data_IF_342328613702
#
_entry.id   IF_342328613702
#
_cell.length_a   1.000
_cell.length_b   1.000
_cell.length_c   1.000
_cell.angle_alpha   90.00
_cell.angle_beta   90.00
_cell.angle_gamma   90.00
#
_symmetry.space_group_name_H-M   'P 1'
#
loop_
_entity.id
_entity.type
_entity.pdbx_description
1 polymer ?
#
# COMPACT_ATOMS: atom_id res chain seq x y z
N UNK A 1 37.50 18.66 -15.34
CA UNK A 1 36.45 18.55 -15.04
C UNK A 1 35.76 17.50 -14.33
N UNK A 2 35.77 17.35 -13.50
CA UNK A 2 34.77 16.69 -12.23
C UNK A 2 33.34 16.13 -12.84
N UNK A 3 33.45 14.65 -13.42
CA UNK A 3 32.12 14.30 -13.58
C UNK A 3 31.15 14.24 -12.70
N UNK A 4 30.11 15.22 -12.69
CA UNK A 4 29.25 14.94 -11.87
C UNK A 4 28.59 13.84 -12.08
N UNK A 5 28.84 13.36 -10.76
CA UNK A 5 28.17 12.02 -10.70
C UNK A 5 26.46 12.36 -10.55
N UNK A 6 25.48 11.95 -11.58
CA UNK A 6 24.54 12.08 -11.94
C UNK A 6 23.91 11.24 -10.19
N UNK A 7 22.76 12.12 -9.71
CA UNK A 7 22.51 11.72 -8.76
C UNK A 7 20.89 10.90 -8.56
N UNK A 8 21.22 9.35 -7.74
CA UNK A 8 20.76 8.41 -8.24
C UNK A 8 18.89 8.54 -7.76
N UNK A 9 18.58 9.87 -7.11
CA UNK A 9 17.16 10.18 -7.19
C UNK A 9 17.13 11.21 -7.88
N UNK A 10 17.42 11.35 -8.83
CA UNK A 10 17.18 13.05 -9.53
C UNK A 10 15.67 13.31 -10.01
N UNK A 11 14.93 12.42 -10.33
CA UNK A 11 13.40 12.45 -11.11
C UNK A 11 12.80 11.79 -10.21
N UNK A 12 12.10 13.08 -8.62
CA UNK A 12 11.15 12.70 -7.77
C UNK A 12 9.88 12.89 -8.19
N UNK A 13 8.84 12.03 -8.10
CA UNK A 13 7.44 11.86 -7.87
C UNK A 13 7.13 12.62 -6.59
N UNK A 14 6.42 13.78 -6.64
CA UNK A 14 6.16 14.49 -5.21
C UNK A 14 4.63 14.74 -5.25
N UNK A 15 4.23 14.03 -4.29
CA UNK A 15 3.00 13.57 -3.45
C UNK A 15 2.40 14.46 -2.41
N UNK A 16 1.79 14.80 -2.12
CA UNK A 16 0.91 15.53 -0.92
C UNK A 16 -0.23 15.46 -0.79
N UNK A 17 -0.39 15.78 0.16
CA UNK A 17 -2.41 15.66 0.92
C UNK A 17 -2.21 17.31 2.01
N UNK A 18 -2.70 17.95 1.69
CA UNK A 18 -2.94 19.42 2.10
C UNK A 18 -4.50 19.01 3.25
N UNK A 19 -4.20 18.87 4.26
CA UNK A 19 -5.10 19.48 5.36
C UNK A 19 -5.71 20.48 5.59
N UNK A 20 -6.34 21.24 5.91
CA UNK A 20 -6.93 22.97 6.29
C UNK A 20 -5.27 23.48 7.02
N UNK A 21 -4.71 22.45 7.88
CA UNK A 21 -4.20 23.03 8.75
C UNK A 21 -2.63 22.74 8.50
N UNK A 22 -1.94 22.39 7.41
CA UNK A 22 -1.20 21.71 6.93
C UNK A 22 0.13 22.98 6.05
N UNK A 23 0.84 24.04 6.55
CA UNK A 23 1.27 24.93 5.53
C UNK A 23 1.59 24.23 4.44
N UNK A 24 1.19 25.06 3.33
CA UNK A 24 1.90 24.77 1.92
C UNK A 24 3.70 25.37 2.12
N UNK A 25 3.95 26.26 3.19
CA UNK A 25 5.16 26.41 3.19
C UNK A 25 6.27 25.02 3.72
N UNK A 26 5.76 24.59 4.06
CA UNK A 26 6.47 22.97 3.98
C UNK A 26 7.11 22.24 2.98
N UNK A 27 6.11 22.11 1.86
CA UNK A 27 6.02 21.28 1.11
C UNK A 27 7.05 22.50 -0.49
N UNK A 28 6.61 24.10 -0.35
CA UNK A 28 7.91 24.72 -0.82
C UNK A 28 9.31 24.42 -0.55
N UNK A 29 9.38 24.55 0.84
CA UNK A 29 10.82 24.76 1.50
C UNK A 29 11.66 23.53 0.83
N UNK A 30 10.98 22.28 1.17
CA UNK A 30 11.33 21.09 0.41
C UNK A 30 11.49 20.65 -0.59
N UNK A 31 11.05 21.68 -1.73
CA UNK A 31 10.66 21.72 -3.22
C UNK A 31 11.66 22.89 -3.51
N UNK A 32 11.92 23.67 -3.08
CA UNK A 32 12.91 24.98 -3.21
C UNK A 32 14.05 24.34 -2.75
N UNK A 33 14.68 24.22 -1.64
CA UNK A 33 15.77 23.42 -0.92
C UNK A 33 16.33 21.54 -2.42
N UNK A 34 15.57 20.99 -2.84
CA UNK A 34 15.99 20.23 -3.86
C UNK A 34 16.61 20.46 -5.32
N UNK A 35 15.74 22.07 -5.41
CA UNK A 35 16.11 22.82 -6.32
C UNK A 35 17.16 23.47 -6.13
N UNK A 36 17.35 24.10 -5.56
CA UNK A 36 18.45 24.85 -4.76
C UNK A 36 20.16 24.00 -4.71
N UNK A 37 19.78 23.14 -4.22
CA UNK A 37 20.91 22.08 -4.54
C UNK A 37 21.26 21.28 -5.36
N UNK A 38 20.08 21.72 -6.57
CA UNK A 38 20.72 20.91 -7.84
C UNK A 38 20.02 19.49 -7.68
N UNK A 39 19.74 18.47 -7.31
CA UNK A 39 19.72 17.65 -6.73
C UNK A 39 18.75 16.90 -7.65
N UNK A 40 17.61 17.92 -8.37
CA UNK A 40 16.28 17.11 -8.89
C UNK A 40 17.14 17.81 -10.21
N UNK A 41 16.62 17.56 -11.24
CA UNK A 41 16.72 17.68 -12.91
C UNK A 41 15.00 17.51 -13.40
N UNK A 42 14.26 16.92 -12.39
CA UNK A 42 12.55 18.05 -12.85
C UNK A 42 11.98 17.39 -11.64
N UNK A 43 10.83 17.19 -11.65
CA UNK A 43 9.91 16.86 -10.21
C UNK A 43 8.47 16.91 -11.36
N UNK A 44 8.21 15.45 -11.05
CA UNK A 44 6.28 15.29 -11.44
C UNK A 44 5.93 15.45 -10.22
N UNK A 45 4.31 15.92 -10.77
CA UNK A 45 3.35 15.85 -10.18
C UNK A 45 1.99 15.11 -10.70
N UNK A 46 1.40 14.78 -9.65
CA UNK A 46 0.01 14.13 -10.22
C UNK A 46 -0.28 15.08 -10.08
N UNK A 47 -1.52 14.88 -11.25
CA UNK A 47 -2.57 16.01 -12.03
C UNK A 47 -4.08 16.22 -11.23
N UNK A 48 -4.41 14.94 -10.23
CA UNK A 48 -5.54 15.27 -9.43
C UNK A 48 -5.31 15.77 -7.86
N UNK A 49 -3.80 15.97 -7.74
CA UNK A 49 -3.79 16.95 -6.68
C UNK A 49 -4.15 18.79 -7.18
N UNK A 50 -4.66 18.70 -8.05
CA UNK A 50 -5.01 20.22 -8.15
C UNK A 50 -3.84 21.29 -8.04
N UNK A 51 -3.04 21.06 -7.25
CA UNK A 51 -2.12 21.90 -6.61
C UNK A 51 -0.35 21.41 -7.72
N UNK A 52 -0.49 22.43 -9.05
CA UNK A 52 0.83 21.63 -9.74
C UNK A 52 1.74 22.79 -9.27
N UNK A 53 3.02 22.93 -9.66
CA UNK A 53 4.13 23.79 -9.65
C UNK A 53 3.77 25.08 -9.86
N UNK A 54 2.53 25.39 -10.70
CA UNK A 54 2.11 26.72 -10.89
C UNK A 54 1.54 27.37 -9.16
N UNK A 55 0.70 26.65 -8.83
CA UNK A 55 0.27 27.11 -7.31
C UNK A 55 1.31 27.10 -6.04
N UNK A 56 1.75 26.71 -6.16
CA UNK A 56 2.92 26.46 -5.18
C UNK A 56 3.84 27.81 -5.45
N UNK A 57 4.31 27.91 -6.72
CA UNK A 57 5.63 29.15 -7.35
C UNK A 57 5.50 29.89 -7.97
N UNK A 58 4.27 30.08 -8.96
CA UNK A 58 3.80 30.72 -10.03
C UNK A 58 4.43 30.06 -11.06
N UNK A 59 4.10 30.80 -12.18
CA UNK A 59 4.49 30.46 -13.68
C UNK A 59 5.75 30.32 -14.14
N UNK A 60 7.05 31.08 -13.40
CA UNK A 60 8.01 31.30 -13.51
C UNK A 60 8.93 29.73 -13.52
N UNK A 61 8.50 28.89 -12.58
CA UNK A 61 9.05 27.50 -12.08
C UNK A 61 8.50 26.74 -13.45
N UNK A 62 7.51 26.77 -14.14
CA UNK A 62 6.77 25.44 -14.33
C UNK A 62 7.37 24.68 -16.01
N UNK A 63 7.90 25.57 -16.51
CA UNK A 63 8.72 24.55 -17.56
C UNK A 63 9.86 24.14 -17.73
N UNK A 64 10.64 24.37 -16.65
CA UNK A 64 11.71 23.94 -16.23
C UNK A 64 11.69 22.81 -15.21
N UNK A 65 11.26 22.72 -14.36
CA UNK A 65 11.37 21.63 -13.16
C UNK A 65 10.15 20.78 -13.23
N UNK A 66 8.90 21.45 -13.44
CA UNK A 66 8.00 20.72 -13.07
C UNK A 66 6.99 19.64 -14.58
N UNK A 67 7.05 18.58 -13.95
CA UNK A 67 5.96 17.64 -15.14
C UNK A 67 5.38 16.81 -14.80
N UNK A 68 3.89 17.16 -15.41
CA UNK A 68 2.93 16.40 -14.92
C UNK A 68 3.31 14.24 -15.04
N UNK A 69 2.41 13.53 -13.91
CA UNK A 69 2.92 12.64 -13.93
C UNK A 69 1.73 11.71 -14.46
N UNK A 70 2.36 10.90 -15.72
CA UNK A 70 1.97 9.80 -16.28
C UNK A 70 2.30 8.61 -16.22
N UNK A 71 1.34 7.36 -15.98
CA UNK A 71 1.53 5.86 -15.08
C UNK A 71 2.81 5.18 -16.00
N UNK A 72 2.22 5.60 -17.42
CA UNK A 72 2.62 4.65 -18.67
C UNK A 72 4.12 5.51 -19.02
N UNK A 73 4.49 6.62 -19.00
CA UNK A 73 5.61 7.03 -19.59
C UNK A 73 6.77 7.77 -18.62
N UNK A 74 6.24 7.26 -17.11
CA UNK A 74 7.22 8.35 -16.43
C UNK A 74 8.39 7.72 -15.71
N UNK A 75 9.47 8.14 -16.14
CA UNK A 75 10.52 7.77 -14.90
C UNK A 75 11.19 7.82 -13.77
N UNK A 76 10.17 8.36 -12.90
CA UNK A 76 10.78 8.85 -12.02
C UNK A 76 11.33 7.68 -10.64
N UNK A 77 12.21 7.88 -9.84
CA UNK A 77 13.22 7.18 -9.99
C UNK A 77 13.47 6.83 -8.12
N UNK A 78 12.21 7.99 -7.58
CA UNK A 78 12.01 8.07 -6.24
C UNK A 78 10.85 8.95 -6.01
N UNK A 79 9.73 8.36 -4.98
CA UNK A 79 8.40 9.41 -4.57
C UNK A 79 8.31 9.62 -3.43
N UNK A 80 8.57 11.20 -2.97
CA UNK A 80 8.39 12.07 -2.44
C UNK A 80 6.93 12.37 -1.58
N UNK A 81 6.82 11.90 -0.23
CA UNK A 81 5.22 12.33 0.41
C UNK A 81 5.40 12.85 1.11
N UNK A 82 4.61 14.00 1.29
CA UNK A 82 4.34 14.52 2.57
C UNK A 82 2.77 14.65 2.47
N UNK A 83 2.44 13.80 3.51
CA UNK A 83 1.05 13.24 4.13
C UNK A 83 0.91 12.45 5.20
N UNK A 84 -0.08 11.63 5.53
CA UNK A 84 -0.55 10.50 6.00
C UNK A 84 -0.29 9.02 5.37
N UNK A 85 -0.57 8.32 6.18
CA UNK A 85 -0.51 6.27 5.66
C UNK A 85 -1.30 6.33 4.27
N UNK A 86 -2.27 7.53 4.39
CA UNK A 86 -3.37 7.13 3.08
C UNK A 86 -2.97 7.43 1.89
N UNK A 87 -1.36 8.82 1.97
CA UNK A 87 -1.21 9.30 0.98
C UNK A 87 -0.14 8.63 0.43
N UNK A 88 0.87 7.54 1.33
CA UNK A 88 1.52 6.33 0.94
C UNK A 88 0.98 5.41 0.23
N UNK A 89 -0.26 4.91 0.71
CA UNK A 89 -1.24 4.14 -0.17
C UNK A 89 -1.77 4.36 -1.59
N UNK A 90 -1.83 5.78 -1.36
CA UNK A 90 -1.95 6.77 -2.91
C UNK A 90 -1.14 6.52 -3.90
N UNK A 91 0.07 6.70 -3.39
CA UNK A 91 1.02 6.83 -3.97
C UNK A 91 1.73 5.39 -4.73
N UNK A 92 1.40 4.44 -3.67
CA UNK A 92 1.51 2.66 -4.22
C UNK A 92 1.31 2.35 -4.94
N UNK A 93 -0.46 3.24 -5.22
CA UNK A 93 -1.72 2.46 -6.28
C UNK A 93 -1.16 3.66 -7.63
N UNK A 94 -0.25 4.36 -7.54
CA UNK A 94 0.00 5.20 -9.11
C UNK A 94 1.29 4.17 -9.62
N UNK A 95 1.78 2.99 -9.06
CA UNK A 95 2.63 2.43 -9.57
C UNK A 95 2.36 0.52 -9.18
N UNK A 96 1.12 0.70 -9.51
CA UNK A 96 0.29 -0.44 -9.60
C UNK A 96 1.30 -1.64 -10.72
N UNK A 97 0.91 -1.15 -11.98
CA UNK A 97 1.59 -1.47 -12.93
C UNK A 97 3.01 -1.55 -13.16
N UNK A 98 4.07 -1.42 -12.19
CA UNK A 98 5.62 -1.24 -12.06
C UNK A 98 5.84 -2.81 -11.43
N UNK A 99 6.58 -3.53 -12.62
CA UNK A 99 7.41 -4.82 -12.02
C UNK A 99 8.25 -3.68 -10.92
N UNK A 100 8.78 -2.67 -10.88
CA UNK A 100 9.98 -2.38 -9.74
C UNK A 100 9.43 -0.75 -9.34
N UNK A 101 9.11 -0.29 -8.22
CA UNK A 101 8.25 0.63 -7.46
C UNK A 101 9.66 1.41 -7.27
N UNK A 102 9.43 2.71 -7.59
CA UNK A 102 10.96 3.75 -6.69
C UNK A 102 10.44 3.81 -5.15
N UNK A 103 11.53 3.90 -5.02
CA UNK A 103 11.61 3.92 -3.24
C UNK A 103 10.62 5.49 -2.80
N UNK A 104 10.02 5.11 -1.41
CA UNK A 104 9.45 6.12 -1.33
C UNK A 104 10.18 6.74 0.02
N UNK A 105 10.22 8.25 0.09
CA UNK A 105 10.56 9.35 0.83
C UNK A 105 9.28 9.99 1.76
N UNK A 106 9.04 9.13 2.58
CA UNK A 106 7.99 9.78 3.65
C UNK A 106 7.84 10.57 4.47
N UNK A 107 7.43 12.15 4.18
CA UNK A 107 7.42 13.11 5.30
C UNK A 107 6.24 12.74 6.15
N UNK A 108 5.71 13.19 7.29
CA UNK A 108 4.80 12.98 8.31
C UNK A 108 3.73 14.20 8.09
N UNK A 109 2.53 14.42 7.80
CA UNK A 109 1.67 15.31 7.13
C UNK A 109 0.99 15.54 8.44
N UNK A 110 1.21 15.52 9.59
CA UNK A 110 -0.04 15.82 10.97
C UNK A 110 0.17 14.52 12.16
N UNK A 111 -1.23 13.65 11.98
CA UNK A 111 -0.75 12.46 13.10
C UNK A 111 -0.04 11.31 12.55
N UNK A 112 0.57 11.14 14.06
CA UNK A 112 1.46 9.88 13.87
C UNK A 112 0.90 8.41 13.09
N UNK A 113 1.85 8.20 11.80
CA UNK A 113 1.17 7.31 10.64
C UNK A 113 2.27 5.85 11.13
N UNK A 114 1.83 5.01 10.50
CA UNK A 114 2.82 4.03 10.82
C UNK A 114 3.56 3.56 9.49
N UNK A 115 3.58 4.41 8.23
CA UNK A 115 4.29 4.76 6.85
C UNK A 115 4.92 5.84 6.75
N UNK A 116 4.84 7.27 6.97
CA UNK A 116 5.33 8.22 7.18
C UNK A 116 6.22 8.46 8.42
N UNK A 117 7.53 8.64 8.48
CA UNK A 117 8.35 8.19 9.62
C UNK A 117 8.95 9.42 10.07
N UNK A 118 9.28 10.74 9.03
CA UNK A 118 10.02 11.44 9.17
C UNK A 118 9.53 12.85 9.03
N UNK A 119 9.82 13.55 10.46
CA UNK A 119 9.42 14.82 10.20
C UNK A 119 9.82 16.01 9.44
N UNK A 120 8.82 16.80 8.94
CA UNK A 120 9.10 17.10 7.90
C UNK A 120 10.23 19.07 7.98
N UNK A 121 9.79 19.21 9.53
CA UNK A 121 10.87 19.94 9.63
C UNK A 121 12.64 19.93 9.66
N UNK A 122 12.63 18.62 9.77
CA UNK A 122 14.26 18.03 9.48
C UNK A 122 14.62 17.90 7.80
N UNK A 123 13.97 18.41 7.10
CA UNK A 123 14.04 18.02 5.69
C UNK A 123 15.42 18.68 5.10
N UNK A 124 15.99 19.26 5.53
CA UNK A 124 17.25 20.05 5.36
C UNK A 124 18.71 18.52 5.30
N UNK A 125 18.19 17.91 6.57
CA UNK A 125 19.32 17.23 7.11
C UNK A 125 18.79 15.63 6.36
N UNK A 126 17.25 15.57 6.03
CA UNK A 126 17.15 14.58 6.07
C UNK A 126 17.26 14.17 4.18
N UNK A 127 17.35 15.20 3.49
CA UNK A 127 17.80 15.33 2.28
C UNK A 127 19.22 15.55 1.68
N UNK A 128 19.76 16.08 2.18
CA UNK A 128 21.41 16.04 2.50
C UNK A 128 21.80 14.56 2.60
N UNK A 129 21.63 14.40 3.87
CA UNK A 129 22.06 12.22 4.18
C UNK A 129 21.86 11.88 2.73
N UNK A 130 20.86 11.65 2.38
CA UNK A 130 19.96 11.06 0.87
C UNK A 130 21.08 11.22 -0.24
N UNK A 131 20.58 12.55 -0.33
CA UNK A 131 21.18 12.76 -1.96
C UNK A 131 22.72 13.42 -1.87
N UNK A 132 23.47 13.40 -0.77
CA UNK A 132 25.06 13.69 -0.63
C UNK A 132 26.07 13.08 0.25
N UNK A 133 25.78 12.30 1.10
CA UNK A 133 26.46 10.97 1.12
C UNK A 133 25.74 9.65 1.67
N UNK A 134 24.59 9.71 0.74
CA UNK A 134 24.09 8.13 0.26
C UNK A 134 24.02 7.23 1.64
N UNK A 135 23.46 7.95 2.99
CA UNK A 135 23.54 7.67 4.50
C UNK A 135 22.02 7.36 4.25
N UNK A 136 22.24 6.30 3.88
CA UNK A 136 20.40 5.98 4.76
C UNK A 136 20.19 4.24 4.54
N UNK A 137 19.41 3.94 4.67
CA UNK A 137 18.23 2.62 4.25
C UNK A 137 16.91 2.13 3.87
N UNK A 138 16.77 1.08 3.87
CA UNK A 138 15.40 0.68 3.66
C UNK A 138 14.80 -0.21 4.49
N UNK A 139 13.30 0.25 5.13
CA UNK A 139 12.63 -0.33 5.25
C UNK A 139 11.88 -1.62 4.36
N UNK A 140 11.74 -2.81 4.04
CA UNK A 140 10.86 -3.47 2.42
C UNK A 140 9.36 -3.60 3.54
N UNK A 141 8.42 -3.41 2.63
CA UNK A 141 7.23 -3.98 3.18
C UNK A 141 6.84 -4.83 1.89
N UNK A 142 6.24 -5.90 2.00
CA UNK A 142 5.80 -6.90 1.03
C UNK A 142 4.29 -6.69 0.73
N UNK A 143 4.02 -6.58 -0.44
CA UNK A 143 2.27 -6.36 -0.81
C UNK A 143 1.58 -7.52 -0.83
N UNK A 144 0.18 -7.55 -0.68
CA UNK A 144 -0.60 -8.46 -0.81
C UNK A 144 -0.81 -8.52 -2.43
N UNK A 145 -0.91 -9.75 -3.49
CA UNK A 145 -1.37 -9.76 -4.72
C UNK A 145 -2.33 -10.32 -4.76
N UNK A 146 -3.11 -9.69 -5.22
CA UNK A 146 -4.98 -10.47 -5.68
C UNK A 146 -4.98 -10.43 -7.38
N UNK A 147 -4.81 -12.01 -7.69
CA UNK A 147 -4.95 -12.83 -8.85
C UNK A 147 -6.40 -12.87 -9.14
N UNK A 148 -6.83 -12.20 -10.45
CA UNK A 148 -8.45 -12.76 -11.02
C UNK A 148 -8.45 -13.80 -12.13
N UNK A 149 -9.01 -14.67 -12.10
CA UNK A 149 -9.16 -15.61 -12.46
C UNK A 149 -10.61 -15.89 -13.27
N UNK A 150 -11.20 -16.18 -14.39
CA UNK A 150 -12.17 -16.06 -15.12
C UNK A 150 -12.15 -17.54 -15.57
N UNK A 151 -13.73 -18.51 -15.74
CA UNK A 151 -13.86 -19.27 -16.57
C UNK A 151 -14.11 -19.57 -17.90
N UNK A 152 -13.18 -20.05 -18.81
CA UNK A 152 -13.41 -20.30 -19.82
C UNK A 152 -14.18 -20.92 -20.24
N UNK A 153 -14.94 -20.42 -20.85
CA UNK A 153 -16.51 -20.82 -22.07
C UNK A 153 -16.81 -21.94 -22.25
N UNK A 154 -15.35 -22.49 -22.46
CA UNK A 154 -15.02 -23.85 -23.69
C UNK A 154 -15.96 -24.89 -22.87
N UNK A 155 -15.22 -24.90 -21.90
CA UNK A 155 -15.25 -26.21 -20.99
C UNK A 155 -16.80 -26.78 -20.08
N UNK A 156 -17.95 -26.65 -20.13
CA UNK A 156 -18.76 -27.37 -19.70
C UNK A 156 -19.22 -28.49 -18.57
N UNK A 157 -17.90 -29.24 -18.51
CA UNK A 157 -17.57 -30.29 -17.86
C UNK A 157 -17.12 -29.91 -16.36
N UNK A 158 -18.02 -30.41 -15.32
CA UNK A 158 -17.71 -30.48 -13.87
C UNK A 158 -17.86 -29.43 -13.38
N UNK A 159 -19.39 -29.09 -12.61
CA UNK A 159 -19.44 -27.62 -11.62
C UNK A 159 -18.22 -27.87 -9.98
N UNK A 160 -17.36 -28.86 -10.36
CA UNK A 160 -16.55 -29.19 -8.89
C UNK A 160 -16.06 -27.40 -8.29
N UNK A 161 -16.38 -27.16 -7.78
CA UNK A 161 -15.92 -26.17 -6.45
C UNK A 161 -14.42 -26.14 -6.43
N UNK A 162 -14.02 -27.34 -6.78
CA UNK A 162 -13.03 -27.38 -6.29
C UNK A 162 -11.15 -27.43 -7.41
N UNK A 163 -12.63 -27.38 -8.49
CA UNK A 163 -11.98 -27.54 -9.91
C UNK A 163 -11.64 -26.29 -10.35
N UNK A 164 -9.76 -25.67 -10.64
CA UNK A 164 -9.21 -24.90 -11.14
C UNK A 164 -8.77 -24.54 -12.43
N UNK A 165 -9.00 -25.46 -12.97
CA UNK A 165 -7.72 -25.97 -14.04
C UNK A 165 -8.24 -25.27 -15.27
N UNK A 166 -9.68 -24.73 -15.54
CA UNK A 166 -9.92 -24.06 -16.99
C UNK A 166 -10.40 -22.56 -16.45
N UNK A 167 -9.16 -22.15 -15.19
CA UNK A 167 -9.33 -21.03 -15.52
C UNK A 167 -8.77 -19.91 -15.93
N UNK A 168 -8.53 -18.61 -16.40
CA UNK A 168 -7.65 -18.06 -16.88
C UNK A 168 -7.31 -16.64 -16.35
N UNK A 169 -6.11 -16.38 -15.99
CA UNK A 169 -6.00 -15.01 -15.14
C UNK A 169 -6.24 -13.54 -16.23
N UNK A 170 -7.40 -12.65 -15.71
CA UNK A 170 -7.33 -11.73 -16.29
C UNK A 170 -7.42 -10.19 -15.77
N UNK A 171 -6.97 -10.12 -14.54
CA UNK A 171 -6.49 -9.18 -13.91
C UNK A 171 -6.12 -9.28 -12.88
N UNK A 172 -4.84 -8.61 -12.48
CA UNK A 172 -4.08 -8.27 -11.08
C UNK A 172 -4.08 -7.18 -10.56
N UNK A 173 -3.85 -6.82 -9.24
CA UNK A 173 -3.96 -5.79 -8.28
C UNK A 173 -2.86 -6.20 -7.57
N UNK A 174 -2.50 -4.95 -6.70
CA UNK A 174 -1.40 -4.96 -5.32
C UNK A 174 -2.00 -4.25 -4.79
N UNK A 175 -1.70 -4.23 -3.14
CA UNK A 175 -2.04 -3.53 -1.89
C UNK A 175 -0.61 -3.79 -0.96
N UNK A 176 -0.84 -2.41 0.00
CA UNK A 176 0.15 -2.80 0.60
C UNK A 176 -0.38 -2.82 2.12
N UNK A 177 -1.49 -2.40 2.42
CA UNK A 177 -2.26 -2.62 3.40
C UNK A 177 -2.91 -4.39 3.60
N UNK A 178 -4.14 -4.20 2.60
CA UNK A 178 -5.17 -5.26 2.41
C UNK A 178 -6.01 -4.86 1.26
N UNK A 179 -6.05 -6.57 0.88
CA UNK A 179 -7.46 -6.77 0.12
C UNK A 179 -8.49 -6.96 0.85
N UNK A 180 -9.70 -6.01 0.25
CA UNK A 180 -10.47 -5.73 1.16
C UNK A 180 -11.99 -6.99 0.16
N UNK A 181 -12.57 -7.60 0.48
CA UNK A 181 -13.61 -8.01 -0.18
C UNK A 181 -14.74 -7.88 0.19
N UNK A 182 -15.45 -6.34 -0.07
CA UNK A 182 -16.67 -6.15 0.42
C UNK A 182 -18.23 -6.49 0.16
N UNK A 183 -18.79 -6.12 0.66
CA UNK A 183 -20.33 -6.81 0.24
C UNK A 183 -20.50 -5.66 -0.78
N UNK A 184 -21.46 -5.57 -1.69
CA UNK A 184 -21.90 -4.72 -2.79
C UNK A 184 -23.05 -3.91 -2.06
N UNK A 185 -24.15 -4.71 -1.41
CA UNK A 185 -25.81 -4.44 -0.88
C UNK A 185 -25.91 -5.43 -0.02
N UNK A 186 -26.22 -7.08 -0.27
CA UNK A 186 -26.53 -7.99 0.27
C UNK A 186 -25.13 -8.53 0.87
N UNK A 187 -24.89 -9.15 2.17
CA UNK A 187 -24.24 -10.16 2.70
C UNK A 187 -23.39 -10.68 1.85
N UNK A 188 -22.02 -10.70 2.03
CA UNK A 188 -20.99 -11.24 1.10
C UNK A 188 -20.56 -12.74 1.89
N UNK A 189 -21.20 -14.04 1.18
CA UNK A 189 -21.34 -15.28 0.86
C UNK A 189 -19.91 -15.56 0.66
N UNK A 190 -18.55 -16.28 0.80
CA UNK A 190 -17.53 -16.34 0.29
C UNK A 190 -17.27 -17.57 0.66
N UNK A 191 -16.57 -18.75 -0.45
CA UNK A 191 -15.77 -19.56 -0.16
C UNK A 191 -14.36 -19.71 -0.12
N UNK A 192 -13.83 -19.49 1.03
CA UNK A 192 -12.31 -19.48 1.33
C UNK A 192 -11.64 -21.15 0.79
N UNK A 193 -10.41 -20.99 0.18
CA UNK A 193 -9.78 -22.55 0.15
C UNK A 193 -8.13 -21.91 0.71
N UNK A 194 -7.31 -23.17 0.84
CA UNK A 194 -6.21 -23.20 1.12
C UNK A 194 -5.48 -24.39 -0.16
N UNK A 195 -4.94 -23.89 -1.08
CA UNK A 195 -4.81 -25.00 -1.74
C UNK A 195 -6.21 -25.04 -2.70
N UNK A 196 -6.16 -26.35 -2.95
CA UNK A 196 -8.16 -26.73 -3.00
C UNK A 196 -8.49 -27.49 -2.01
N UNK A 197 -8.44 -27.41 -1.14
CA UNK A 197 -9.18 -27.42 0.08
C UNK A 197 -10.13 -26.39 0.87
N UNK A 198 -11.05 -26.48 0.95
CA UNK A 198 -11.91 -25.79 1.52
C UNK A 198 -11.93 -25.60 3.01
N UNK A 199 -11.26 -24.20 3.21
CA UNK A 199 -11.29 -23.45 5.03
C UNK A 199 -11.82 -22.98 5.36
N UNK A 200 -12.91 -22.43 4.78
CA UNK A 200 -14.69 -22.16 5.70
C UNK A 200 -15.02 -21.68 4.44
N UNK A 201 -16.79 -21.48 4.99
CA UNK A 201 -17.20 -20.57 4.10
C UNK A 201 -18.03 -19.30 4.84
N UNK A 202 -17.52 -18.27 4.88
CA UNK A 202 -18.01 -17.22 5.72
C UNK A 202 -19.18 -16.28 5.08
N UNK A 203 -19.62 -16.10 5.83
CA UNK A 203 -21.28 -15.06 5.30
C UNK A 203 -20.68 -13.87 6.44
N UNK A 204 -20.23 -12.40 5.70
CA UNK A 204 -19.81 -11.17 6.46
C UNK A 204 -20.59 -10.47 5.47
N UNK A 205 -20.10 -9.22 6.08
CA UNK A 205 -20.12 -7.70 5.58
C UNK A 205 -18.93 -7.51 4.78
N UNK A 206 -18.00 -8.66 4.38
CA UNK A 206 -16.33 -8.96 4.03
C UNK A 206 -15.73 -9.98 4.65
N UNK A 207 -14.57 -9.61 3.60
CA UNK A 207 -13.13 -10.13 4.20
C UNK A 207 -11.94 -9.66 3.74
N UNK A 208 -10.86 -9.44 4.70
CA UNK A 208 -9.69 -9.05 4.35
C UNK A 208 -8.50 -9.82 4.50
N UNK A 209 -8.34 -9.79 3.52
CA UNK A 209 -6.42 -10.13 3.52
C UNK A 209 -5.38 -9.40 3.64
N UNK A 210 -4.60 -9.27 4.74
CA UNK A 210 -4.04 -8.02 4.97
C UNK A 210 -2.51 -8.71 5.20
N UNK A 211 -1.84 -7.73 4.91
CA UNK A 211 -0.08 -7.95 5.21
C UNK A 211 0.36 -7.35 5.90
N UNK A 212 2.09 -7.92 6.82
CA UNK A 212 2.14 -7.81 7.99
C UNK A 212 2.14 -5.78 7.96
N UNK A 213 2.28 -5.26 7.02
CA UNK A 213 1.94 -3.55 7.33
C UNK A 213 0.60 -3.52 7.45
N UNK A 214 -0.33 -4.27 7.03
CA UNK A 214 -1.48 -3.88 6.85
C UNK A 214 -2.39 -4.36 8.55
N UNK A 215 -1.59 -5.41 9.31
CA UNK A 215 -1.65 -5.68 10.71
C UNK A 215 -2.23 -4.66 11.73
N UNK A 216 -1.72 -3.37 11.01
CA UNK A 216 -2.15 -2.40 12.14
C UNK A 216 -2.90 -1.33 11.47
N UNK A 217 -3.70 -1.57 10.36
CA UNK A 217 -4.81 -0.82 9.42
C UNK A 217 -5.98 -1.39 9.56
N UNK A 218 -6.47 -1.57 8.65
CA UNK A 218 -8.31 -1.90 8.89
C UNK A 218 -8.42 -3.19 9.51
N UNK A 219 -7.60 -4.58 9.50
CA UNK A 219 -7.30 -5.67 10.16
C UNK A 219 -7.38 -5.60 11.33
N UNK A 220 -7.06 -4.56 12.08
CA UNK A 220 -6.53 -4.67 13.38
C UNK A 220 -7.50 -4.11 13.88
N UNK A 221 -8.68 -3.04 13.47
CA UNK A 221 -10.17 -2.47 13.89
C UNK A 221 -11.05 -3.47 13.72
N UNK A 222 -11.23 -4.84 13.17
CA UNK A 222 -11.31 -6.09 12.60
C UNK A 222 -11.25 -7.08 13.75
N UNK A 223 -10.38 -6.54 14.64
CA UNK A 223 -10.13 -7.80 15.62
C UNK A 223 -8.72 -8.45 15.09
N UNK A 224 -8.37 -8.53 14.10
CA UNK A 224 -7.13 -9.50 13.40
C UNK A 224 -6.08 -8.95 14.51
N UNK A 225 -4.90 -9.90 14.67
CA UNK A 225 -3.53 -9.99 15.29
C UNK A 225 -2.55 -8.71 14.68
N UNK A 226 -1.77 -8.55 15.35
CA UNK A 226 -0.73 -7.56 14.65
C UNK A 226 0.56 -8.26 14.50
N UNK A 227 1.18 -8.45 13.31
CA UNK A 227 2.26 -8.56 12.95
C UNK A 227 3.59 -7.84 12.77
N UNK A 228 4.97 -8.38 13.04
CA UNK A 228 5.83 -7.45 12.85
C UNK A 228 6.10 -7.58 11.40
N UNK A 229 6.74 -6.41 10.54
CA UNK A 229 7.10 -6.26 9.49
C UNK A 229 8.00 -7.54 8.38
N UNK A 230 8.35 -8.78 8.97
CA UNK A 230 9.13 -9.49 8.81
C UNK A 230 8.83 -10.78 8.66
N UNK A 231 7.49 -10.81 9.84
CA UNK A 231 6.71 -11.84 9.47
C UNK A 231 6.02 -12.57 8.01
N UNK A 232 6.62 -13.27 7.25
CA UNK A 232 6.19 -13.19 6.38
C UNK A 232 4.31 -14.25 5.88
N UNK A 233 3.38 -13.78 6.37
CA UNK A 233 2.19 -14.06 6.49
C UNK A 233 1.12 -13.18 5.79
N UNK A 234 -0.31 -13.63 6.11
CA UNK A 234 -1.07 -13.03 5.48
C UNK A 234 -2.73 -13.35 6.84
N UNK A 235 -3.11 -12.30 7.09
CA UNK A 235 -3.89 -12.18 8.01
C UNK A 235 -5.20 -12.42 7.48
N UNK A 236 -6.10 -13.40 7.84
CA UNK A 236 -7.63 -13.46 7.44
C UNK A 236 -8.21 -13.01 7.93
N UNK A 237 -9.54 -11.84 8.02
CA UNK A 237 -9.38 -11.17 8.68
C UNK A 237 -11.45 -10.95 8.41
N UNK A 238 -12.77 -11.58 9.38
CA UNK A 238 -14.06 -11.18 8.77
C UNK A 238 -14.50 -10.08 9.24
N UNK A 239 -15.24 -9.29 8.69
CA UNK A 239 -16.09 -8.19 9.06
C UNK A 239 -17.36 -8.44 8.85
N UNK A 240 -17.66 -8.13 10.39
CA UNK A 240 -19.28 -8.40 11.17
C UNK A 240 -19.76 -10.50 10.32
N UNK A 241 -18.84 -11.04 11.03
CA UNK A 241 -19.20 -12.58 10.69
C UNK A 241 -20.84 -12.78 11.34
N UNK A 242 -21.40 -13.36 10.58
CA UNK A 242 -22.36 -14.38 11.12
C UNK A 242 -21.76 -15.41 11.63
N UNK A 243 -21.07 -16.04 11.38
CA UNK A 243 -21.06 -16.59 12.24
C UNK A 243 -19.85 -16.52 13.40
N UNK A 244 -20.67 -16.52 14.85
CA UNK A 244 -19.64 -15.95 16.04
C UNK A 244 -18.49 -16.74 16.43
N UNK A 245 -18.51 -18.26 15.41
CA UNK A 245 -16.87 -18.76 15.88
C UNK A 245 -15.83 -18.44 14.97
N UNK A 246 -15.87 -17.47 14.16
CA UNK A 246 -15.08 -17.28 12.79
C UNK A 246 -13.98 -16.51 13.47
N UNK A 247 -12.76 -16.49 13.41
CA UNK A 247 -11.55 -15.95 14.21
C UNK A 247 -10.93 -15.48 13.10
N UNK A 248 -9.84 -14.48 12.95
CA UNK A 248 -9.08 -14.10 12.54
C UNK A 248 -7.64 -15.18 12.21
N UNK A 249 -7.17 -15.38 11.09
CA UNK A 249 -6.15 -16.54 10.97
C UNK A 249 -4.90 -15.94 10.32
N UNK A 250 -3.98 -16.41 10.52
CA UNK A 250 -2.30 -15.80 9.77
C UNK A 250 -2.18 -18.08 9.14
N UNK A 251 -1.57 -17.23 7.96
CA UNK A 251 -1.38 -18.04 7.11
C UNK A 251 0.06 -17.73 6.34
N UNK A 252 0.95 -19.06 6.39
CA UNK A 252 2.51 -18.15 6.10
C UNK A 252 1.80 -17.98 4.66
N UNK A 253 2.93 -17.02 4.25
CA UNK A 253 3.38 -16.88 2.44
C UNK A 253 3.27 -17.94 1.12
N UNK A 254 3.99 -18.90 1.56
CA UNK A 254 4.10 -19.93 0.75
C UNK A 254 2.51 -20.75 -0.06
N UNK A 255 1.41 -20.44 0.51
CA UNK A 255 0.21 -20.83 0.78
C UNK A 255 -0.58 -20.21 -0.40
N UNK A 256 -0.99 -21.06 -1.68
CA UNK A 256 -2.57 -20.40 -2.24
C UNK A 256 -3.53 -20.08 -1.65
N UNK A 257 -3.71 -19.25 -1.61
CA UNK A 257 -4.90 -18.96 -1.02
C UNK A 257 -5.87 -18.43 -1.85
N UNK A 258 -7.08 -19.11 -2.03
CA UNK A 258 -8.29 -18.69 -2.92
C UNK A 258 -9.65 -18.23 -2.74
N UNK A 259 -10.86 -17.48 -3.69
CA UNK A 259 -11.68 -17.01 -2.73
C UNK A 259 -12.75 -16.76 -3.92
N UNK A 260 -13.58 -17.48 -3.86
CA UNK A 260 -15.21 -17.82 -4.85
C UNK A 260 -16.39 -17.07 -4.35
N UNK A 261 -17.08 -16.79 -5.03
CA UNK A 261 -18.52 -16.31 -4.32
C UNK A 261 -18.97 -18.03 -4.39
N UNK A 262 -19.94 -17.81 -2.95
CA UNK A 262 -20.40 -18.83 -2.81
C UNK A 262 -22.25 -18.69 -3.60
N UNK A 263 -21.96 -19.79 -4.49
CA UNK A 263 -23.29 -20.04 -5.69
C UNK A 263 -24.59 -20.33 -5.31
N UNK A 264 -24.22 -20.87 -4.46
CA UNK A 264 -25.89 -21.15 -3.41
C UNK A 264 -26.47 -20.14 -2.73
N UNK A 265 -25.70 -18.85 -2.87
CA UNK A 265 -26.58 -17.42 -2.52
C UNK A 265 -26.08 -16.54 -3.98
N UNK A 266 -27.79 -16.45 -4.92
CA UNK A 266 -27.50 -15.72 -5.58
C UNK A 266 -27.88 -14.33 -4.92
N UNK A 267 -27.21 -13.11 -5.84
CA UNK A 267 -27.04 -11.70 -5.62
C UNK A 267 -25.88 -11.00 -4.77
N UNK A 268 -25.29 -12.49 -4.13
CA UNK A 268 -24.24 -11.93 -3.38
C UNK A 268 -22.67 -11.85 -4.13
N UNK A 269 -22.84 -10.21 -4.55
CA UNK A 269 -20.96 -9.58 -5.09
C UNK A 269 -20.57 -9.20 -4.09
N UNK A 270 -19.16 -9.53 -4.23
CA UNK A 270 -18.31 -8.88 -3.72
C UNK A 270 -17.20 -7.98 -4.52
N UNK A 271 -17.42 -6.39 -4.00
CA UNK A 271 -15.99 -5.87 -4.83
C UNK A 271 -15.11 -5.84 -3.89
N UNK A 272 -13.95 -5.87 -4.74
CA UNK A 272 -12.53 -6.43 -4.51
C UNK A 272 -12.15 -4.80 -4.54
N UNK A 273 -11.53 -4.42 -3.24
CA UNK A 273 -10.54 -3.35 -3.24
C UNK A 273 -9.53 -3.57 -2.21
N UNK A 274 -8.58 -2.80 -2.90
CA UNK A 274 -6.83 -2.55 -2.57
C UNK A 274 -6.59 -1.42 -1.89
N UNK A 275 -6.27 -1.58 -0.59
CA UNK A 275 -6.17 -0.58 -0.04
C UNK A 275 -7.10 0.39 -0.09
N UNK A 276 -8.53 0.03 0.09
CA UNK A 276 -9.65 1.12 0.09
C UNK A 276 -9.92 1.37 -1.29
N UNK A 277 -9.26 1.31 -2.34
CA UNK A 277 -9.81 1.63 -3.83
C UNK A 277 -10.27 0.53 -4.18
N UNK A 278 -11.70 0.92 -4.42
CA UNK A 278 -12.46 0.04 -5.65
C UNK A 278 -11.77 -0.45 -6.83
N UNK A 279 -11.61 -1.69 -7.33
CA UNK A 279 -11.45 -2.56 -8.50
C UNK A 279 -12.36 -2.84 -9.29
N UNK A 280 -12.98 -4.19 -8.87
CA UNK A 280 -13.82 -4.92 -9.87
C UNK A 280 -14.45 -5.45 -8.79
N UNK A 281 -16.01 -5.75 -9.53
CA UNK A 281 -16.88 -6.59 -8.83
C UNK A 281 -16.45 -8.46 -9.15
N UNK A 282 -16.53 -8.88 -8.10
CA UNK A 282 -15.83 -10.66 -7.91
C UNK A 282 -17.46 -11.16 -8.47
N UNK A 283 -17.17 -11.75 -9.86
CA UNK A 283 -18.08 -12.29 -10.47
C UNK A 283 -18.39 -13.94 -10.25
N UNK A 284 -19.35 -14.54 -10.63
CA UNK A 284 -19.46 -16.04 -10.13
C UNK A 284 -19.23 -17.02 -10.77
N UNK A 285 -18.64 -16.38 -12.03
CA UNK A 285 -17.64 -17.15 -13.01
C UNK A 285 -16.10 -16.72 -12.66
N UNK A 286 -15.58 -16.31 -11.77
CA UNK A 286 -14.54 -15.83 -11.11
C UNK A 286 -13.90 -16.51 -10.02
N UNK A 287 -12.81 -16.42 -10.02
CA UNK A 287 -12.33 -16.44 -8.52
C UNK A 287 -11.03 -15.46 -8.10
N UNK A 288 -10.33 -15.23 -7.07
CA UNK A 288 -9.33 -14.65 -6.95
C UNK A 288 -7.83 -15.76 -5.95
N UNK A 289 -7.33 -15.40 -6.77
CA UNK A 289 -5.76 -16.12 -5.81
C UNK A 289 -5.07 -14.67 -4.96
N UNK A 290 -4.73 -14.68 -3.65
CA UNK A 290 -4.15 -13.86 -2.59
C UNK A 290 -2.92 -14.63 -2.21
N UNK A 291 -1.93 -13.78 -2.37
CA UNK A 291 -0.79 -14.09 -2.15
C UNK A 291 0.16 -13.16 -1.47
N UNK A 292 1.28 -13.18 -0.15
CA UNK A 292 2.11 -12.18 -0.51
C UNK A 292 2.93 -12.56 -1.26
N UNK A 293 3.57 -10.61 -2.19
CA UNK A 293 4.35 -11.09 -3.02
C UNK A 293 5.78 -10.79 -2.16
N UNK A 294 7.10 -11.49 -2.60
CA UNK A 294 8.43 -10.88 -2.47
C UNK A 294 8.83 -9.59 -2.50
N UNK A 295 8.39 -8.90 -4.00
CA UNK A 295 8.57 -7.77 -4.46
C UNK A 295 8.35 -6.34 -3.27
N UNK A 296 9.30 -5.80 -2.68
CA UNK A 296 8.26 -5.02 -1.78
C UNK A 296 8.73 -3.46 -2.25
N UNK A 297 7.28 -2.76 -1.24
CA UNK A 297 7.74 -1.04 -1.37
C UNK A 297 8.79 -0.62 -0.27
N UNK A 298 10.02 -0.10 -0.84
CA UNK A 298 11.10 0.39 -0.17
C UNK A 298 10.69 1.85 0.27
N UNK A 299 10.92 1.64 2.00
CA UNK A 299 10.80 3.25 2.60
C UNK A 299 12.04 3.67 3.13
N UNK A 300 12.47 4.70 2.52
CA UNK A 300 14.05 5.18 3.16
C UNK A 300 13.75 5.91 4.29
N UNK A 301 14.92 5.23 5.21
CA UNK A 301 14.94 5.39 6.58
C UNK A 301 16.46 5.99 6.58
N UNK A 302 16.84 7.21 7.61
CA UNK A 302 18.04 6.99 8.51
C UNK A 302 18.33 6.45 9.35
N UNK A 303 18.02 5.26 9.80
CA UNK A 303 18.22 4.22 10.99
C UNK A 303 18.94 3.47 10.20
N UNK A 304 20.28 2.73 10.85
CA UNK A 304 20.90 2.08 10.48
C UNK A 304 21.16 0.53 10.68
N UNK A 305 20.42 0.44 11.96
CA UNK A 305 20.68 -0.90 12.56
C UNK A 305 19.43 -1.21 12.50
N UNK A 306 18.86 -2.42 12.62
CA UNK A 306 18.00 -3.47 13.26
C UNK A 306 17.72 -3.14 14.15
N UNK A 307 18.26 -2.80 15.78
CA UNK A 307 17.66 -2.44 16.60
C UNK A 307 16.87 -1.17 16.76
N UNK A 308 17.57 -0.34 15.41
CA UNK A 308 16.73 1.14 15.20
C UNK A 308 15.75 0.82 14.71
N UNK A 309 15.33 -0.01 13.85
CA UNK A 309 13.97 -0.05 13.47
C UNK A 309 13.03 -0.88 14.19
N UNK A 310 13.33 -1.59 15.03
CA UNK A 310 12.91 -2.72 15.92
C UNK A 310 12.08 -0.95 17.12
N UNK A 311 13.00 -0.35 17.27
CA UNK A 311 12.23 0.92 18.51
C UNK A 311 11.56 1.24 17.53
N UNK A 312 11.77 1.80 16.31
CA UNK A 312 10.85 2.61 15.27
C UNK A 312 9.19 1.69 15.50
N UNK A 313 9.25 0.53 14.95
CA UNK A 313 8.44 -0.09 14.86
C UNK A 313 7.52 -0.16 16.41
N UNK A 314 8.38 -0.56 17.83
CA UNK A 314 7.70 -0.33 18.97
C UNK A 314 6.87 0.69 19.53
N UNK A 315 8.16 2.17 18.86
CA UNK A 315 7.34 3.09 19.51
C UNK A 315 5.82 3.48 18.85
N UNK A 316 5.91 3.22 17.33
CA UNK A 316 4.29 3.32 16.76
C UNK A 316 3.31 2.67 17.18
N UNK A 317 4.00 1.08 17.81
CA UNK A 317 2.63 0.54 17.80
C UNK A 317 2.48 0.96 19.29
N UNK A 318 3.02 1.65 20.68
CA UNK A 318 3.14 1.75 21.91
C UNK A 318 2.33 3.19 21.76
N UNK A 319 2.55 3.44 21.37
CA UNK A 319 2.07 5.35 21.09
C UNK A 319 0.40 4.97 20.55
N UNK A 320 0.65 4.32 19.33
CA UNK A 320 -0.96 4.11 18.43
C UNK A 320 -2.15 3.68 19.11
N UNK A 321 -1.26 2.38 19.71
CA UNK A 321 -2.39 1.93 20.84
C UNK A 321 -2.75 2.22 22.25
N UNK A 322 -2.12 3.03 22.27
CA UNK A 322 -1.72 3.79 24.02
C UNK A 322 -0.99 2.78 24.93
N UNK A 323 -0.67 1.81 24.55
CA UNK A 323 0.41 1.08 25.76
C UNK A 323 1.27 1.64 26.45
N UNK A 324 1.59 1.34 27.88
CA UNK A 324 1.86 1.82 28.68
C UNK A 324 1.87 3.25 28.84
N UNK A 325 0.67 3.86 28.48
CA UNK A 325 -0.21 5.07 29.11
C UNK A 325 -0.80 4.89 30.48
N UNK A 326 -1.29 3.65 30.96
CA UNK A 326 -2.10 3.25 32.08
C UNK A 326 -1.12 3.64 33.15
N UNK A 327 -0.05 3.37 33.15
CA UNK A 327 0.94 3.23 34.48
C UNK A 327 1.89 4.15 34.64
N UNK A 328 2.09 5.42 33.55
CA UNK A 328 3.06 6.73 34.17
C UNK A 328 1.74 7.82 34.59
N UNK A 329 1.85 7.39 36.13
CA UNK A 329 0.99 8.25 37.51
C UNK A 329 2.62 8.59 38.06
#
# INVERSE_FOLDING_TARGET
MESKQKNKFNKPLFLFRVKKNNPLDIIKKIIEFLIDRNFVEYIYFEKASNINGTVIFGNNYKDKYFKEFNKDNEDSNICIIVGGDSTCLLANSLYDKREKKPPFLCFQGGKLGFLATHNPEDYENILTRIYTTENYTFIHRKEINCNVYEKEEKNKTTDDIKDFSDYKKVNSFTALNELYLEKKANMSHLILFIENNILAKVSSDGVLFASPTGSTAYSLSAGGPILHNEVDGIIITAICPFSLSFRPIVLPQNKKLRVKNDKDFKDSLSLIKMDGFGKECLKDNQYIEVSLIDSSVDFITLENTEDDLDKIWIEKISKSLGWNYAFSH
#
